data_IF_531712454780
#
_entry.id   IF_531712454780
#
_cell.length_a   1.000
_cell.length_b   1.000
_cell.length_c   1.000
_cell.angle_alpha   90.00
_cell.angle_beta   90.00
_cell.angle_gamma   90.00
#
_symmetry.space_group_name_H-M   'P 1'
#
loop_
_entity.id
_entity.type
_entity.pdbx_description
1 polymer ?
#
# COMPACT_ATOMS: atom_id res chain seq x y z
N UNK A 1 -18.71 11.22 54.14
CA UNK A 1 -19.45 10.66 52.46
C UNK A 1 -18.91 11.06 51.61
N UNK A 2 -17.39 10.32 51.10
CA UNK A 2 -16.21 10.53 50.11
C UNK A 2 -16.77 10.04 48.75
N UNK A 3 -17.49 11.21 48.09
CA UNK A 3 -17.70 11.03 46.86
C UNK A 3 -16.50 10.99 45.84
N UNK A 4 -16.03 9.75 44.98
CA UNK A 4 -14.94 9.54 44.48
C UNK A 4 -15.80 9.18 42.98
N UNK A 5 -15.25 10.71 42.24
CA UNK A 5 -15.51 10.58 40.93
C UNK A 5 -14.56 9.69 40.32
N UNK A 6 -15.25 8.36 39.38
CA UNK A 6 -14.32 8.16 38.30
C UNK A 6 -14.27 8.87 37.18
N UNK A 7 -13.30 9.69 36.99
CA UNK A 7 -12.73 10.02 35.48
C UNK A 7 -12.51 8.79 34.99
N UNK A 8 -13.29 8.20 34.38
CA UNK A 8 -12.58 6.79 32.82
C UNK A 8 -11.57 7.82 32.10
N UNK A 9 -10.27 7.49 32.52
CA UNK A 9 -9.33 7.79 31.37
C UNK A 9 -9.87 7.38 30.15
N UNK A 10 -9.68 8.39 29.27
CA UNK A 10 -9.78 7.72 27.91
C UNK A 10 -8.28 7.53 27.50
N UNK A 11 -8.26 6.33 26.63
CA UNK A 11 -7.20 5.98 26.33
C UNK A 11 -6.67 7.15 25.16
N UNK A 12 -6.01 8.23 25.23
CA UNK A 12 -5.51 8.69 24.69
C UNK A 12 -3.99 8.24 23.89
N UNK A 13 -4.20 7.57 22.55
CA UNK A 13 -3.41 7.03 21.87
C UNK A 13 -2.45 8.19 21.26
N UNK A 14 -1.65 7.76 21.45
CA UNK A 14 -0.69 8.87 21.02
C UNK A 14 -0.22 9.07 19.41
N UNK A 15 -0.95 9.48 18.92
CA UNK A 15 -1.21 9.65 17.55
C UNK A 15 0.45 10.37 17.22
N UNK A 16 0.99 8.86 16.75
CA UNK A 16 2.53 9.42 16.06
C UNK A 16 2.22 10.88 14.97
N UNK A 17 2.82 11.49 14.82
CA UNK A 17 3.07 12.86 14.04
C UNK A 17 2.64 12.50 12.33
N UNK A 18 1.53 13.07 11.60
CA UNK A 18 1.50 12.90 10.38
C UNK A 18 2.59 13.64 9.77
N UNK A 19 3.46 13.16 9.19
CA UNK A 19 4.40 13.71 8.43
C UNK A 19 4.08 14.10 6.84
N UNK A 20 3.63 15.52 6.66
CA UNK A 20 3.71 15.60 5.41
C UNK A 20 4.23 16.84 4.70
N UNK A 21 5.08 16.56 3.47
CA UNK A 21 5.45 17.83 2.78
C UNK A 21 5.12 17.96 1.40
N UNK A 22 5.11 19.06 1.34
CA UNK A 22 5.21 19.28 -0.54
C UNK A 22 6.38 20.63 -0.72
N UNK A 23 6.89 19.59 -2.23
CA UNK A 23 8.40 20.60 -2.69
C UNK A 23 7.86 20.69 -4.34
N UNK A 24 8.02 21.62 -4.49
CA UNK A 24 7.83 22.22 -5.87
C UNK A 24 9.05 22.64 -6.55
N UNK A 25 9.05 21.83 -7.92
CA UNK A 25 10.24 21.76 -8.68
C UNK A 25 9.94 22.23 -10.10
N UNK A 26 9.86 23.55 -10.30
CA UNK A 26 9.44 23.94 -11.77
C UNK A 26 8.08 23.98 -11.77
N UNK A 27 7.64 22.99 -12.93
CA UNK A 27 6.42 22.30 -13.31
C UNK A 27 5.74 21.23 -12.66
N UNK A 28 6.63 20.96 -11.97
CA UNK A 28 5.95 19.80 -10.87
C UNK A 28 5.92 19.85 -9.64
N UNK A 29 5.02 19.57 -8.77
CA UNK A 29 5.15 19.27 -7.46
C UNK A 29 4.68 17.87 -6.96
N UNK A 30 5.91 17.46 -6.10
CA UNK A 30 5.88 16.48 -5.26
C UNK A 30 4.95 16.49 -3.61
N UNK A 31 4.48 15.66 -3.42
CA UNK A 31 3.42 16.00 -2.09
C UNK A 31 3.67 14.62 -1.64
N UNK A 32 4.17 14.12 -0.33
CA UNK A 32 4.30 12.71 -0.13
C UNK A 32 3.15 13.30 1.74
N UNK A 33 2.81 12.15 1.91
CA UNK A 33 2.09 12.00 3.55
C UNK A 33 2.36 10.38 3.61
N UNK A 34 2.96 10.41 5.10
CA UNK A 34 3.33 9.92 6.12
C UNK A 34 2.34 9.16 7.54
N UNK A 35 1.77 8.75 7.37
CA UNK A 35 0.97 8.62 8.59
C UNK A 35 1.33 6.68 9.43
N UNK A 36 0.51 6.60 10.47
CA UNK A 36 0.19 5.06 11.25
C UNK A 36 -0.32 4.47 10.35
N UNK A 37 0.03 2.74 10.74
CA UNK A 37 -0.85 1.61 10.20
C UNK A 37 -2.19 1.71 10.37
N UNK A 38 -2.64 1.52 9.35
CA UNK A 38 -4.17 0.49 9.98
C UNK A 38 -5.11 0.48 10.69
N UNK A 39 -5.79 0.58 11.54
CA UNK A 39 -6.32 -0.12 13.03
C UNK A 39 -6.94 -0.93 13.16
N UNK A 40 -6.48 -2.26 13.59
CA UNK A 40 -7.09 -3.31 13.31
C UNK A 40 -8.66 -3.44 14.02
N UNK A 41 -9.15 -2.42 14.72
CA UNK A 41 -10.42 -2.23 14.93
C UNK A 41 -11.43 -1.23 14.17
N UNK A 42 -12.40 -2.01 13.80
CA UNK A 42 -13.66 -0.62 13.47
C UNK A 42 -13.83 0.28 14.79
N UNK A 43 -13.59 2.28 14.57
CA UNK A 43 -13.83 2.75 15.50
C UNK A 43 -15.68 3.10 15.93
N UNK A 44 -16.52 2.73 15.27
CA UNK A 44 -17.50 2.75 15.68
C UNK A 44 -18.56 1.80 14.55
N UNK A 45 -19.35 0.46 14.90
CA UNK A 45 -19.90 -0.42 14.51
C UNK A 45 -21.19 0.38 13.46
N UNK A 46 -21.55 1.45 14.44
CA UNK A 46 -22.97 1.95 14.27
C UNK A 46 -22.97 2.97 12.84
N UNK A 47 -21.77 3.82 12.77
CA UNK A 47 -21.24 4.59 11.96
C UNK A 47 -21.04 4.21 10.48
N UNK A 48 -19.97 2.99 10.56
CA UNK A 48 -19.73 2.13 9.39
C UNK A 48 -20.65 1.59 8.84
N UNK A 49 -22.05 1.70 9.21
CA UNK A 49 -22.74 1.13 8.21
C UNK A 49 -23.41 1.99 7.41
N UNK A 50 -23.21 3.23 6.94
CA UNK A 50 -23.18 4.41 6.46
C UNK A 50 -22.05 4.33 5.14
N UNK A 51 -21.91 3.77 4.27
CA UNK A 51 -20.50 4.12 2.97
C UNK A 51 -19.80 5.67 3.62
N UNK A 52 -20.82 6.55 3.55
CA UNK A 52 -20.38 8.04 3.74
C UNK A 52 -19.69 8.20 4.92
N UNK A 53 -19.82 7.53 6.17
CA UNK A 53 -18.80 7.92 7.36
C UNK A 53 -18.11 6.68 7.85
N UNK A 54 -18.15 5.48 6.54
CA UNK A 54 -17.23 4.27 7.19
C UNK A 54 -15.66 4.89 8.07
N UNK A 55 -15.09 4.09 8.62
CA UNK A 55 -13.98 4.14 9.12
C UNK A 55 -13.16 3.47 7.83
N UNK A 56 -11.19 3.90 8.30
CA UNK A 56 -11.08 3.46 7.16
C UNK A 56 -10.50 1.71 6.97
N UNK A 57 -10.84 0.72 7.97
CA UNK A 57 -10.54 -0.41 8.35
C UNK A 57 -12.18 -0.87 7.35
N UNK A 58 -13.22 -0.21 7.50
CA UNK A 58 -14.30 -0.77 6.94
C UNK A 58 -13.96 -0.58 5.58
N UNK A 59 -13.98 0.59 4.82
CA UNK A 59 -13.54 0.85 3.58
C UNK A 59 -12.56 0.36 3.27
N UNK A 60 -11.49 -0.63 3.36
CA UNK A 60 -10.71 -1.33 2.71
C UNK A 60 -10.93 -3.19 3.17
N UNK A 61 -12.08 -3.28 4.17
CA UNK A 61 -12.52 -4.69 4.60
C UNK A 61 -13.40 -4.87 3.06
N UNK A 62 -14.19 -3.71 2.90
CA UNK A 62 -15.48 -3.86 2.15
C UNK A 62 -14.92 -3.54 0.29
N UNK A 63 -13.98 -2.52 0.43
CA UNK A 63 -13.86 -2.16 -1.14
C UNK A 63 -12.95 -3.20 -1.59
N UNK A 64 -12.15 -3.93 -0.65
CA UNK A 64 -10.74 -4.95 -1.03
C UNK A 64 -11.36 -6.41 -1.10
N UNK A 65 -11.75 -7.03 -2.29
CA UNK A 65 -11.91 -8.61 -2.28
C UNK A 65 -10.66 -9.27 -1.55
N UNK A 66 -10.26 -9.08 -0.68
CA UNK A 66 -9.04 -10.02 -0.01
C UNK A 66 -9.80 -10.66 1.55
N UNK A 67 -9.32 -11.87 1.46
CA UNK A 67 -9.88 -12.99 3.16
C UNK A 67 -9.31 -12.04 3.88
N UNK A 68 -7.88 -11.37 3.98
CA UNK A 68 -7.43 -10.54 5.11
C UNK A 68 -6.07 -9.61 4.17
N UNK A 69 -6.17 -8.56 5.50
CA UNK A 69 -5.29 -7.40 5.04
C UNK A 69 -3.88 -7.90 5.53
N UNK A 70 -2.87 -7.48 4.75
CA UNK A 70 -1.54 -7.06 5.18
C UNK A 70 -1.31 -6.92 6.43
N UNK A 71 -0.90 -7.41 7.67
CA UNK A 71 -0.55 -7.05 8.81
C UNK A 71 -0.24 -5.92 9.31
N UNK A 72 0.83 -5.12 8.15
CA UNK A 72 0.97 -3.17 8.04
C UNK A 72 0.41 -3.25 6.90
N UNK A 73 -0.76 -1.86 7.35
CA UNK A 73 -1.09 -1.46 5.59
C UNK A 73 -0.91 0.08 6.70
N UNK A 74 -0.74 1.11 5.55
CA UNK A 74 -0.56 2.85 5.96
C UNK A 74 -1.09 3.12 5.00
N UNK A 75 -2.60 3.34 5.05
CA UNK A 75 -4.02 4.06 4.88
C UNK A 75 -4.02 5.10 4.01
N UNK A 76 -3.06 6.13 4.71
CA UNK A 76 -2.79 7.47 4.78
C UNK A 76 -1.49 8.30 3.68
N UNK A 77 -0.53 6.79 3.49
CA UNK A 77 0.46 6.90 2.96
C UNK A 77 0.39 6.94 1.28
N UNK A 78 0.25 8.38 1.26
CA UNK A 78 0.63 8.83 -0.60
C UNK A 78 1.69 8.97 -0.70
N UNK A 79 1.85 9.13 -2.01
CA UNK A 79 2.83 10.14 -2.93
C UNK A 79 2.13 10.61 -4.37
N UNK A 80 1.98 11.64 -4.32
CA UNK A 80 1.63 13.11 -5.26
C UNK A 80 2.52 12.95 -6.70
N UNK A 81 2.86 13.09 -7.12
CA UNK A 81 3.23 14.27 -8.35
C UNK A 81 2.13 14.67 -9.21
N UNK A 82 2.27 15.88 -9.00
CA UNK A 82 1.27 17.41 -9.95
C UNK A 82 1.90 17.46 -11.13
N UNK A 83 1.47 17.85 -12.47
CA UNK A 83 2.24 19.14 -13.34
C UNK A 83 1.40 19.86 -13.19
N UNK A 84 2.03 21.45 -13.64
CA UNK A 84 0.87 22.50 -13.53
C UNK A 84 -0.03 22.53 -15.08
N UNK A 85 -0.06 21.42 -15.90
CA UNK A 85 -0.85 21.26 -16.81
C UNK A 85 -2.43 20.85 -15.90
N UNK A 86 -2.09 20.06 -14.87
CA UNK A 86 -3.63 19.01 -14.32
C UNK A 86 -3.44 17.65 -13.85
N UNK A 87 -2.25 17.46 -15.00
CA UNK A 87 -1.89 15.68 -14.74
C UNK A 87 -1.34 15.79 -13.58
N UNK A 88 -1.94 14.14 -12.94
CA UNK A 88 -1.03 13.87 -11.83
C UNK A 88 -0.71 11.99 -11.91
N UNK A 89 -0.52 11.54 -10.89
CA UNK A 89 0.14 10.55 -10.97
C UNK A 89 -0.16 10.06 -9.26
N UNK A 90 -0.73 9.40 -8.41
CA UNK A 90 -0.46 9.00 -7.09
C UNK A 90 -0.69 7.74 -7.00
N UNK A 91 0.34 7.31 -5.80
CA UNK A 91 0.63 5.92 -5.38
C UNK A 91 -0.32 6.00 -4.09
N UNK A 92 -0.61 5.57 -3.87
CA UNK A 92 -1.49 5.09 -2.02
C UNK A 92 -1.73 3.36 -2.05
N UNK A 93 -1.87 2.94 -1.03
CA UNK A 93 -2.13 1.25 -0.37
C UNK A 93 -3.45 0.80 -1.13
N UNK A 94 -4.38 1.46 -1.07
CA UNK A 94 -5.60 1.22 -1.09
C UNK A 94 -5.94 0.39 -3.01
N UNK A 95 -5.28 1.38 -3.83
CA UNK A 95 -5.23 0.74 -4.82
C UNK A 95 -4.10 -0.02 -5.64
N UNK A 96 -3.14 0.13 -4.32
CA UNK A 96 -2.34 -0.84 -4.90
C UNK A 96 -2.64 -2.54 -4.87
N UNK A 97 -3.91 -2.55 -3.34
CA UNK A 97 -4.20 -3.31 -3.04
C UNK A 97 -5.22 -4.11 -3.94
N UNK A 98 -6.18 -3.48 -4.30
CA UNK A 98 -7.23 -4.10 -5.14
C UNK A 98 -6.48 -4.15 -6.55
N UNK A 99 -5.24 -3.95 -6.82
CA UNK A 99 -4.41 -5.06 -7.95
C UNK A 99 -3.88 -6.29 -8.03
N UNK A 100 -4.23 -6.43 -6.35
CA UNK A 100 -3.62 -8.15 -5.94
C UNK A 100 -4.46 -8.80 -6.82
N UNK A 101 -3.61 -9.77 -7.20
CA UNK A 101 -4.04 -11.31 -8.12
C UNK A 101 -4.93 -11.95 -7.27
N UNK A 102 -6.69 -11.74 -7.35
CA UNK A 102 -7.14 -12.27 -6.61
C UNK A 102 -7.46 -14.10 -7.89
N UNK A 103 -7.08 -15.12 -7.07
CA UNK A 103 -6.90 -16.24 -7.91
C UNK A 103 -6.50 -16.61 -9.09
N UNK A 104 -5.61 -15.83 -10.30
CA UNK A 104 -5.01 -16.31 -10.94
C UNK A 104 -3.31 -17.06 -10.74
N UNK A 105 -3.27 -17.12 -9.54
CA UNK A 105 -1.92 -17.87 -9.85
C UNK A 105 -1.65 -19.31 -8.74
N UNK A 106 -1.18 -20.10 -9.61
CA UNK A 106 -0.95 -21.66 -9.75
C UNK A 106 0.41 -21.41 -8.51
N UNK A 107 0.43 -20.91 -7.36
CA UNK A 107 1.48 -20.98 -6.36
C UNK A 107 1.36 -22.39 -5.75
N UNK A 108 2.16 -23.26 -6.57
CA UNK A 108 2.59 -24.85 -5.65
C UNK A 108 3.44 -24.11 -4.76
N UNK A 109 2.97 -23.90 -3.70
CA UNK A 109 4.25 -24.33 -2.28
C UNK A 109 4.88 -25.68 -2.64
N UNK A 110 5.77 -25.59 -2.84
CA UNK A 110 6.53 -26.89 -2.71
C UNK A 110 7.08 -27.82 -1.60
N UNK A 111 6.28 -26.91 -0.33
CA UNK A 111 6.25 -27.69 0.87
C UNK A 111 4.77 -28.67 1.05
N UNK A 112 3.96 -28.50 -0.05
CA UNK A 112 2.83 -29.16 0.23
C UNK A 112 2.30 -30.81 -0.29
N UNK A 113 3.12 -31.41 -0.57
CA UNK A 113 3.34 -32.96 -0.98
C UNK A 113 3.41 -33.31 0.06
N UNK A 114 3.95 -33.48 0.77
CA UNK A 114 4.08 -34.40 1.83
C UNK A 114 3.37 -34.20 2.92
N UNK A 115 2.20 -32.95 3.15
CA UNK A 115 1.20 -33.08 3.78
C UNK A 115 -0.25 -34.27 2.55
N UNK A 116 -0.37 -34.00 2.39
CA UNK A 116 -1.50 -34.39 1.21
C UNK A 116 -1.62 -36.06 1.33
N UNK A 117 -0.12 -36.82 1.35
CA UNK A 117 -0.64 -38.62 1.47
C UNK A 117 -1.01 -38.92 2.70
N UNK A 118 -1.41 -38.13 3.50
CA UNK A 118 -2.36 -38.88 4.72
C UNK A 118 -3.53 -39.17 4.66
N UNK A 119 -4.65 -38.23 4.10
CA UNK A 119 -5.66 -38.20 4.15
C UNK A 119 -6.90 -37.88 2.98
N UNK A 120 -7.91 -39.01 3.06
CA UNK A 120 -8.68 -39.13 1.62
C UNK A 120 -9.19 -38.12 1.71
N UNK A 121 -9.72 -38.32 -0.18
CA UNK A 121 -10.17 -37.35 -0.38
C UNK A 121 -11.25 -36.62 -0.64
N UNK A 122 -12.32 -36.99 0.61
CA UNK A 122 -13.72 -37.10 0.11
C UNK A 122 -14.46 -35.84 0.77
N UNK A 123 -13.44 -35.21 1.98
CA UNK A 123 -14.30 -34.08 2.75
C UNK A 123 -13.25 -32.64 3.18
N UNK A 124 -12.12 -32.72 1.85
CA UNK A 124 -11.77 -31.81 2.17
C UNK A 124 -11.89 -30.73 0.92
N UNK A 125 -12.83 -30.36 -0.11
CA UNK A 125 -12.87 -29.83 -1.04
C UNK A 125 -13.85 -28.34 -0.81
N UNK A 126 -14.18 -27.95 0.62
CA UNK A 126 -14.70 -26.70 0.30
C UNK A 126 -13.89 -25.18 0.41
N UNK A 127 -14.06 -25.01 -1.00
CA UNK A 127 -14.25 -23.48 -1.45
C UNK A 127 -13.01 -22.88 -0.68
N UNK A 128 -11.63 -23.18 -0.65
CA UNK A 128 -10.73 -22.02 -0.77
C UNK A 128 -10.45 -21.25 -1.81
N UNK A 129 -10.95 -20.14 -2.21
CA UNK A 129 -10.77 -19.72 -3.54
C UNK A 129 -9.17 -19.89 -3.41
N UNK A 130 -8.20 -20.11 -4.88
CA UNK A 130 -6.78 -19.63 -4.64
C UNK A 130 -6.56 -18.48 -4.69
N UNK A 131 -6.16 -18.14 -3.39
CA UNK A 131 -5.75 -16.68 -2.71
C UNK A 131 -4.18 -16.27 -3.16
N UNK A 132 -3.86 -15.08 -3.15
CA UNK A 132 -2.62 -15.08 -3.56
C UNK A 132 -2.08 -14.45 -1.93
N UNK A 133 -1.74 -15.13 -1.02
CA UNK A 133 -1.17 -15.06 0.37
C UNK A 133 0.12 -14.04 0.28
N UNK A 134 0.44 -13.94 -1.11
CA UNK A 134 2.07 -12.90 -1.12
C UNK A 134 1.13 -11.30 -1.49
N UNK A 135 0.02 -11.14 -1.41
CA UNK A 135 -0.10 -9.53 -2.10
C UNK A 135 0.44 -9.21 -3.05
N UNK A 136 0.46 -10.05 -4.46
CA UNK A 136 1.11 -9.42 -5.46
C UNK A 136 0.36 -8.52 -6.21
N UNK A 137 1.27 -7.49 -6.24
CA UNK A 137 0.11 -6.09 -7.35
C UNK A 137 0.74 -5.53 -8.28
N UNK A 138 0.53 -5.90 -9.39
CA UNK A 138 1.03 -5.45 -10.57
C UNK A 138 0.76 -3.66 -10.82
N UNK A 139 0.18 -2.97 -10.02
CA UNK A 139 0.04 -1.54 -9.52
C UNK A 139 1.05 -0.20 -10.11
N UNK A 140 0.99 0.26 -10.74
CA UNK A 140 1.92 1.23 -11.89
C UNK A 140 1.79 2.64 -11.21
N UNK A 141 0.94 2.39 -9.88
CA UNK A 141 0.10 3.86 -9.37
C UNK A 141 -1.05 4.27 -10.27
N UNK A 142 -1.87 5.19 -9.94
CA UNK A 142 -3.26 5.83 -10.51
C UNK A 142 -2.74 7.19 -10.98
N UNK A 143 -3.60 7.28 -11.76
CA UNK A 143 -2.95 8.38 -12.53
C UNK A 143 -4.15 9.37 -12.90
N UNK A 144 -4.16 10.49 -13.43
CA UNK A 144 -4.93 11.40 -14.12
C UNK A 144 -6.20 10.83 -15.17
N UNK A 145 -6.98 11.30 -15.24
CA UNK A 145 -7.69 11.16 -16.84
C UNK A 145 -7.02 12.42 -17.96
N UNK A 146 -6.48 13.25 -17.15
CA UNK A 146 -5.74 14.50 -18.48
C UNK A 146 -4.14 13.25 -18.85
N UNK A 147 -3.60 12.56 -17.93
CA UNK A 147 -2.76 11.79 -18.49
C UNK A 147 -2.52 10.22 -19.10
N UNK A 148 -1.95 10.17 -20.42
CA UNK A 148 -2.62 9.20 -21.63
C UNK A 148 -1.12 8.62 -20.97
N UNK A 149 -1.84 7.35 -20.89
CA UNK A 149 -0.32 6.12 -21.14
C UNK A 149 -0.89 5.33 -22.42
N UNK A 150 0.57 5.21 -23.23
CA UNK A 150 0.86 4.84 -24.49
C UNK A 150 1.53 4.34 -24.22
N UNK A 151 2.03 2.74 -25.56
CA UNK A 151 2.94 1.98 -25.27
C UNK A 151 4.51 2.64 -26.14
N UNK A 152 5.32 2.85 -25.28
CA UNK A 152 7.00 3.27 -25.71
C UNK A 152 7.70 2.12 -25.77
N UNK A 153 8.83 2.84 -26.70
CA UNK A 153 9.75 1.15 -26.80
C UNK A 153 11.25 2.04 -26.10
N UNK A 154 10.85 3.76 -25.74
CA UNK A 154 11.93 4.54 -24.65
C UNK A 154 12.20 3.64 -23.54
N UNK A 155 13.44 3.55 -22.87
CA UNK A 155 14.17 2.77 -22.17
C UNK A 155 14.28 3.92 -20.82
N UNK A 156 14.48 3.80 -19.94
CA UNK A 156 14.91 4.82 -18.77
C UNK A 156 16.31 4.55 -18.87
N UNK A 157 16.52 5.76 -19.04
CA UNK A 157 18.13 5.91 -19.13
C UNK A 157 19.35 5.77 -17.71
N UNK A 158 19.48 4.22 -17.97
CA UNK A 158 20.42 4.21 -16.71
C UNK A 158 21.46 4.57 -16.05
N UNK A 159 22.40 5.54 -17.72
CA UNK A 159 23.97 6.17 -17.57
C UNK A 159 23.41 7.29 -16.67
N UNK A 160 22.62 7.99 -17.29
CA UNK A 160 21.90 8.99 -15.97
C UNK A 160 21.17 8.52 -14.90
N UNK A 161 20.82 7.86 -14.33
CA UNK A 161 21.06 7.34 -12.75
C UNK A 161 22.22 6.89 -11.86
N UNK A 162 23.00 6.32 -13.14
CA UNK A 162 24.39 6.32 -12.22
C UNK A 162 25.73 7.42 -12.24
N UNK A 163 25.01 8.53 -12.50
CA UNK A 163 25.79 9.72 -12.49
C UNK A 163 25.16 10.33 -11.08
N UNK A 164 26.71 10.50 -10.17
CA UNK A 164 26.69 11.25 -8.92
C UNK A 164 26.15 12.72 -8.50
N UNK A 165 25.02 12.53 -8.22
CA UNK A 165 24.16 14.35 -8.56
C UNK A 165 24.31 14.43 -7.33
N UNK A 166 23.98 15.75 -6.58
CA UNK A 166 23.19 15.65 -5.60
C UNK A 166 22.29 15.69 -5.50
N UNK A 167 21.45 14.76 -4.44
CA UNK A 167 20.14 14.82 -4.33
C UNK A 167 18.83 16.14 -3.56
N UNK A 168 18.33 16.09 -3.83
CA UNK A 168 17.58 17.39 -3.53
C UNK A 168 16.47 17.08 -2.73
N UNK A 169 16.10 15.74 -3.55
CA UNK A 169 14.57 15.67 -2.29
C UNK A 169 15.05 13.71 -2.40
N UNK A 170 14.51 13.24 -1.19
CA UNK A 170 14.82 11.97 -1.01
C UNK A 170 13.23 11.22 -0.35
N UNK A 171 12.24 10.13 -0.79
CA UNK A 171 11.41 9.79 -0.33
C UNK A 171 11.33 8.66 -0.60
N UNK A 172 11.03 7.80 0.60
CA UNK A 172 10.41 6.66 0.73
C UNK A 172 9.35 6.60 2.25
N UNK A 173 8.54 5.59 1.34
CA UNK A 173 7.39 5.16 1.63
C UNK A 173 6.91 4.22 1.59
N UNK A 174 6.33 2.57 2.75
CA UNK A 174 5.81 1.78 2.75
C UNK A 174 4.26 1.77 2.45
N UNK A 175 3.62 1.46 1.72
CA UNK A 175 2.42 0.78 1.70
C UNK A 175 1.54 0.19 2.24
N UNK A 176 2.02 -0.92 2.15
CA UNK A 176 1.82 -2.19 2.98
C UNK A 176 2.97 -3.45 2.94
N UNK A 177 2.91 -4.03 4.21
CA UNK A 177 4.14 -5.14 4.50
C UNK A 177 3.12 -6.50 5.22
N UNK A 178 3.50 -7.23 4.88
CA UNK A 178 3.39 -8.90 5.59
C UNK A 178 4.33 -9.99 5.89
N UNK A 179 4.42 -10.62 6.80
CA UNK A 179 5.53 -11.77 7.52
C UNK A 179 5.18 -12.72 6.93
N UNK A 180 4.19 -13.05 5.96
CA UNK A 180 4.18 -14.42 5.31
C UNK A 180 3.73 -15.39 6.48
N UNK A 181 3.35 -15.15 7.32
CA UNK A 181 3.65 -16.24 8.85
C UNK A 181 4.49 -17.15 8.78
N UNK A 182 5.86 -16.02 8.97
CA UNK A 182 7.32 -16.17 8.99
C UNK A 182 8.00 -17.00 7.90
N UNK A 183 7.33 -17.22 6.93
CA UNK A 183 7.72 -17.86 5.78
C UNK A 183 8.01 -17.09 4.99
N UNK A 184 8.36 -15.42 5.12
CA UNK A 184 8.41 -14.55 4.20
C UNK A 184 8.51 -13.05 4.45
N UNK A 185 8.48 -11.90 3.43
CA UNK A 185 8.44 -11.03 3.37
C UNK A 185 7.60 -10.54 2.45
N UNK A 186 6.83 -9.69 2.29
CA UNK A 186 5.56 -9.25 0.99
C UNK A 186 5.11 -8.00 1.89
N UNK A 187 6.20 -6.97 0.44
CA UNK A 187 6.57 -5.50 0.91
C UNK A 187 6.24 -4.76 -0.50
N UNK A 188 5.04 -3.59 -0.12
CA UNK A 188 5.06 -2.23 -1.29
C UNK A 188 5.44 -0.97 -1.06
N UNK A 189 6.62 -0.46 -1.30
CA UNK A 189 7.48 0.24 -0.95
C UNK A 189 7.98 1.69 -2.34
N UNK A 190 6.85 2.75 -1.86
CA UNK A 190 7.51 3.69 -3.11
C UNK A 190 9.01 4.14 -2.65
N UNK A 191 9.79 4.80 -3.88
CA UNK A 191 10.70 5.13 -3.52
C UNK A 191 11.09 6.68 -4.84
N UNK A 192 11.20 7.99 -4.24
CA UNK A 192 11.42 9.10 -4.92
C UNK A 192 13.13 9.66 -4.61
N UNK A 193 13.29 10.00 -5.97
CA UNK A 193 14.67 10.81 -6.24
C UNK A 193 14.83 11.42 -6.83
N UNK A 194 15.11 12.73 -6.30
CA UNK A 194 15.07 13.81 -7.32
C UNK A 194 16.69 14.61 -7.54
N UNK A 195 16.55 15.31 -8.55
CA UNK A 195 18.10 15.80 -8.82
C UNK A 195 18.22 17.47 -9.32
N UNK A 196 19.10 17.93 -9.37
CA UNK A 196 19.29 19.32 -9.88
C UNK A 196 19.41 19.18 -11.45
N UNK A 197 19.36 18.60 -12.50
CA UNK A 197 19.11 18.37 -13.99
C UNK A 197 17.47 18.40 -14.17
N UNK A 198 16.54 19.21 -14.11
CA UNK A 198 15.16 18.99 -15.16
C UNK A 198 14.98 17.63 -14.77
N UNK A 199 15.11 16.67 -14.42
CA UNK A 199 14.46 15.23 -13.99
C UNK A 199 13.82 14.70 -12.68
N UNK A 200 13.11 14.67 -12.42
CA UNK A 200 12.68 13.57 -11.31
C UNK A 200 11.82 12.24 -11.76
N UNK A 201 12.70 11.18 -10.54
CA UNK A 201 12.45 9.60 -11.13
C UNK A 201 12.23 9.14 -9.80
N UNK A 202 10.47 8.49 -10.42
CA UNK A 202 9.76 7.71 -9.59
C UNK A 202 10.08 6.14 -9.57
N UNK A 203 10.26 6.16 -8.73
CA UNK A 203 9.94 4.31 -8.74
C UNK A 203 9.53 3.32 -7.47
N UNK A 204 8.68 3.26 -8.18
CA UNK A 204 7.75 2.04 -6.71
C UNK A 204 8.13 0.38 -7.11
N UNK A 205 8.83 0.30 -6.05
CA UNK A 205 9.38 -1.14 -5.84
C UNK A 205 8.46 -2.34 -4.89
N UNK A 206 7.89 -3.10 -5.31
CA UNK A 206 7.41 -4.39 -4.54
C UNK A 206 8.19 -5.26 -4.23
N UNK A 207 8.96 -5.94 -2.96
CA UNK A 207 9.36 -6.72 -2.98
C UNK A 207 8.96 -8.10 -2.45
N UNK A 208 9.23 -8.94 -3.33
CA UNK A 208 8.51 -10.61 -2.08
C UNK A 208 9.63 -11.02 -2.20
N UNK A 209 10.26 -11.75 -0.76
CA UNK A 209 11.21 -12.77 -0.89
C UNK A 209 10.56 -13.88 -0.10
#
# INVERSE_FOLDING_TARGET
MCTLNQEKDAIEIQRLPVNSEEQVFHDWTIKYTKSHILHSICSSSEKCKDPASQCLLCVYTNTLELPHLPEMVFPNNKLILKHNSGAWIEFNALDALKKVCNGKQNLKVACSEEWKETRAPENLMEKIKPFDWTFSSDYRGTVSDIAVVTPTEERINIEKLKEKEKILFYQELMLYEDELHDNGISSCTIKIVSYIFHSSHCYARKFTK
#
